data_IF_976475679039
#
_entry.id   IF_976475679039
#
_cell.length_a   1.000
_cell.length_b   1.000
_cell.length_c   1.000
_cell.angle_alpha   90.00
_cell.angle_beta   90.00
_cell.angle_gamma   90.00
#
_symmetry.space_group_name_H-M   'P 1'
#
loop_
_entity.id
_entity.type
_entity.pdbx_description
1 polymer ?
#
# COMPACT_ATOMS: atom_id res chain seq x y z
N UNK A 1 23.40 67.92 5.34
CA UNK A 1 22.01 68.09 5.68
C UNK A 1 21.55 66.97 6.39
N UNK A 2 21.91 66.59 7.70
CA UNK A 2 21.92 67.83 8.80
C UNK A 2 20.00 67.67 8.64
N UNK A 3 19.54 67.11 10.13
CA UNK A 3 18.57 67.71 11.16
C UNK A 3 18.03 66.07 11.96
N UNK A 4 18.71 66.47 13.05
CA UNK A 4 17.65 66.10 14.31
C UNK A 4 16.96 66.89 15.07
N UNK A 5 15.90 66.04 15.99
CA UNK A 5 15.42 66.25 17.28
C UNK A 5 14.14 66.00 17.58
N UNK A 6 13.91 65.12 18.23
CA UNK A 6 13.63 65.29 19.91
C UNK A 6 13.88 64.66 21.13
N UNK A 7 14.34 64.65 22.21
CA UNK A 7 13.87 63.24 23.50
C UNK A 7 12.33 64.14 23.66
N UNK A 8 11.74 62.91 23.94
CA UNK A 8 11.06 63.26 25.66
C UNK A 8 11.14 61.79 26.30
N UNK A 9 12.04 61.99 27.88
CA UNK A 9 12.14 60.99 28.54
C UNK A 9 10.77 60.77 29.70
N UNK A 10 10.71 59.76 30.48
CA UNK A 10 10.21 59.11 31.56
C UNK A 10 10.98 58.65 32.47
N UNK A 11 11.64 58.75 33.42
CA UNK A 11 11.96 58.11 34.26
C UNK A 11 10.85 57.50 35.38
N UNK A 12 11.32 55.97 36.10
CA UNK A 12 12.03 55.76 37.23
C UNK A 12 11.97 54.22 37.74
N UNK A 13 12.88 54.27 38.06
CA UNK A 13 13.37 52.87 39.17
C UNK A 13 13.25 51.42 38.58
N UNK A 14 14.09 51.22 38.86
CA UNK A 14 14.57 49.70 39.08
C UNK A 14 16.31 49.50 39.67
N UNK A 15 16.15 49.08 41.00
CA UNK A 15 17.47 49.13 42.00
C UNK A 15 18.85 47.85 40.88
N UNK A 16 19.85 48.43 41.07
CA UNK A 16 20.74 47.41 41.04
C UNK A 16 21.01 46.64 42.17
N UNK A 17 21.56 45.52 41.66
CA UNK A 17 22.36 44.62 42.14
C UNK A 17 22.17 43.62 43.86
N UNK A 18 22.29 42.69 43.63
CA UNK A 18 23.29 41.64 43.33
C UNK A 18 22.95 40.07 43.60
N UNK A 19 23.31 39.55 42.99
CA UNK A 19 23.70 37.61 43.93
C UNK A 19 22.81 36.69 43.52
N UNK A 20 23.04 35.82 42.36
CA UNK A 20 22.63 34.51 42.38
C UNK A 20 23.16 33.89 40.90
N UNK A 21 24.41 32.98 40.93
CA UNK A 21 24.78 32.41 39.89
C UNK A 21 23.78 30.71 40.01
N UNK A 22 22.55 31.39 39.18
CA UNK A 22 21.68 29.98 39.07
C UNK A 22 21.20 29.72 37.50
N UNK A 23 21.39 28.42 37.08
CA UNK A 23 21.68 27.94 35.49
C UNK A 23 20.26 28.79 34.94
N UNK A 24 21.04 28.73 33.05
CA UNK A 24 20.11 28.82 32.77
C UNK A 24 18.99 27.52 32.20
N UNK A 25 18.03 27.35 32.30
CA UNK A 25 17.01 26.51 32.02
C UNK A 25 16.79 27.39 30.69
N UNK A 26 17.61 26.37 29.41
CA UNK A 26 17.05 26.19 28.38
C UNK A 26 15.64 24.88 28.12
N UNK A 27 14.54 25.02 28.28
CA UNK A 27 13.23 24.34 27.84
C UNK A 27 13.76 23.37 27.02
N UNK A 28 12.98 21.91 27.08
CA UNK A 28 12.62 20.71 26.78
C UNK A 28 12.43 20.55 25.14
N UNK A 29 13.27 20.14 24.57
CA UNK A 29 13.43 19.38 23.24
C UNK A 29 13.38 17.94 23.58
N UNK A 30 12.24 17.47 23.41
CA UNK A 30 11.50 16.11 23.62
C UNK A 30 12.77 15.27 22.72
N UNK A 31 13.89 14.48 23.66
CA UNK A 31 14.90 13.96 23.58
C UNK A 31 14.28 12.55 23.67
N UNK A 32 13.88 11.50 23.52
CA UNK A 32 13.62 10.12 24.19
C UNK A 32 14.45 9.73 24.81
N UNK A 33 14.02 9.82 25.95
CA UNK A 33 15.61 10.04 26.87
C UNK A 33 15.84 7.70 27.15
N UNK A 34 16.61 7.94 26.52
CA UNK A 34 17.34 6.48 26.77
C UNK A 34 18.42 6.22 28.26
N UNK A 35 17.71 6.13 28.88
CA UNK A 35 18.35 6.15 30.29
C UNK A 35 19.59 5.86 30.30
N UNK A 36 20.77 6.54 30.88
CA UNK A 36 22.07 6.36 31.12
C UNK A 36 22.50 4.65 30.64
N UNK A 37 23.43 4.37 30.22
CA UNK A 37 23.76 2.90 30.03
C UNK A 37 23.47 2.02 31.10
N UNK A 38 23.66 2.59 32.54
CA UNK A 38 23.58 1.58 33.76
C UNK A 38 22.61 1.53 33.54
N UNK A 39 21.59 2.37 33.30
CA UNK A 39 19.89 2.05 33.41
C UNK A 39 19.46 0.75 32.55
N UNK A 40 20.23 0.83 31.08
CA UNK A 40 20.13 0.40 30.51
C UNK A 40 19.91 -1.12 30.75
N UNK A 41 21.50 -1.30 31.01
CA UNK A 41 22.23 -2.51 31.65
C UNK A 41 21.34 -3.42 33.03
N UNK A 42 20.82 -2.48 34.03
CA UNK A 42 19.70 -2.43 35.14
C UNK A 42 18.40 -3.48 35.00
N UNK A 43 18.11 -2.88 33.64
CA UNK A 43 16.90 -3.11 32.84
C UNK A 43 17.03 -4.26 32.28
N UNK A 44 17.90 -5.03 31.62
CA UNK A 44 18.53 -5.78 31.25
C UNK A 44 18.65 -7.08 31.74
N UNK A 45 19.66 -6.81 32.94
CA UNK A 45 19.62 -8.06 34.07
C UNK A 45 18.33 -8.12 35.04
N UNK A 46 17.67 -7.13 34.70
CA UNK A 46 16.03 -7.49 35.82
C UNK A 46 15.61 -8.53 34.12
N UNK A 47 15.56 -8.13 33.33
CA UNK A 47 14.70 -8.39 32.21
C UNK A 47 15.08 -10.21 31.81
N UNK A 48 16.83 -10.23 32.28
CA UNK A 48 17.09 -11.78 32.18
C UNK A 48 16.38 -12.60 33.34
N UNK A 49 16.27 -12.21 34.79
CA UNK A 49 16.71 -12.70 35.90
C UNK A 49 15.03 -13.08 35.81
N UNK A 50 14.00 -12.25 35.08
CA UNK A 50 12.53 -12.16 35.51
C UNK A 50 12.48 -13.55 34.38
N UNK A 51 12.92 -13.26 33.20
CA UNK A 51 13.08 -14.73 31.75
C UNK A 51 13.60 -15.51 32.58
N UNK A 52 14.41 -15.76 33.55
CA UNK A 52 14.91 -17.05 33.61
C UNK A 52 14.10 -17.26 35.41
N UNK A 53 13.68 -16.64 35.43
CA UNK A 53 12.79 -16.89 36.82
C UNK A 53 10.95 -17.22 36.46
N UNK A 54 10.63 -17.01 35.20
CA UNK A 54 9.26 -17.40 34.45
C UNK A 54 8.98 -18.95 34.48
N UNK A 55 8.30 -19.15 35.32
CA UNK A 55 7.96 -20.59 34.96
C UNK A 55 7.19 -20.54 33.28
N UNK A 56 7.37 -21.63 32.61
CA UNK A 56 6.38 -22.09 31.74
C UNK A 56 4.89 -21.82 31.44
N UNK A 57 4.62 -22.15 32.86
CA UNK A 57 3.00 -21.92 33.24
C UNK A 57 2.53 -20.63 33.05
N UNK A 58 3.83 -19.55 33.85
CA UNK A 58 3.31 -17.92 34.17
C UNK A 58 3.39 -17.48 32.47
N UNK A 59 4.70 -17.89 31.95
CA UNK A 59 4.67 -17.80 30.48
C UNK A 59 3.03 -18.22 29.58
N UNK A 60 2.76 -19.07 29.57
CA UNK A 60 1.60 -19.87 28.78
C UNK A 60 0.35 -18.89 29.62
N UNK A 61 0.54 -18.39 30.96
CA UNK A 61 -0.63 -17.95 31.37
C UNK A 61 -0.83 -16.23 30.51
N UNK A 62 0.33 -15.97 30.41
CA UNK A 62 0.65 -14.51 30.02
C UNK A 62 0.42 -14.30 28.68
N UNK A 63 0.72 -15.57 27.81
CA UNK A 63 0.90 -15.66 26.39
C UNK A 63 -0.87 -15.44 25.80
N UNK A 64 -2.08 -16.23 26.85
CA UNK A 64 -2.87 -16.89 27.05
C UNK A 64 -3.55 -14.79 27.25
N UNK A 65 -3.57 -14.21 27.92
CA UNK A 65 -4.07 -13.23 28.89
C UNK A 65 -3.31 -11.71 27.66
N UNK A 66 -2.30 -12.10 26.81
CA UNK A 66 -2.05 -10.75 25.77
C UNK A 66 -2.84 -11.43 24.38
N UNK A 67 -3.17 -12.67 24.47
CA UNK A 67 -4.02 -13.14 23.27
C UNK A 67 -5.57 -12.96 23.21
N UNK A 68 -6.13 -12.90 24.62
CA UNK A 68 -7.37 -11.90 25.04
C UNK A 68 -6.90 -11.35 24.63
N UNK A 69 -6.45 -9.93 25.18
CA UNK A 69 -6.60 -8.76 24.83
C UNK A 69 -6.71 -8.62 23.35
N UNK A 70 -5.57 -9.28 22.67
CA UNK A 70 -5.00 -8.95 21.30
C UNK A 70 -6.44 -9.31 20.68
N UNK A 71 -6.96 -10.13 21.06
CA UNK A 71 -8.68 -10.69 20.09
C UNK A 71 -9.60 -8.86 20.67
N UNK A 72 -9.48 -8.81 21.58
CA UNK A 72 -11.09 -7.79 22.29
C UNK A 72 -10.52 -6.39 21.06
N UNK A 73 -9.38 -6.13 21.14
CA UNK A 73 -8.85 -4.99 20.22
C UNK A 73 -8.90 -5.07 19.30
N UNK A 74 -8.66 -6.24 18.76
CA UNK A 74 -9.13 -6.75 16.98
C UNK A 74 -10.49 -6.67 16.78
N UNK A 75 -11.76 -7.26 17.81
CA UNK A 75 -12.96 -6.60 17.34
C UNK A 75 -13.47 -5.18 17.51
N UNK A 76 -12.52 -4.63 18.24
CA UNK A 76 -12.87 -3.16 18.40
C UNK A 76 -12.62 -2.35 17.27
N UNK A 77 -11.21 -2.32 16.89
CA UNK A 77 -10.86 -1.76 15.63
C UNK A 77 -11.63 -2.10 14.63
N UNK A 78 -12.52 -3.16 14.47
CA UNK A 78 -13.42 -3.43 13.31
C UNK A 78 -12.31 -4.28 12.29
N UNK A 79 -11.20 -5.09 12.98
CA UNK A 79 -10.86 -6.01 11.37
C UNK A 79 -11.37 -7.11 11.89
N UNK A 80 -11.22 -7.77 10.46
CA UNK A 80 -11.94 -9.43 10.38
C UNK A 80 -10.80 -10.52 10.16
N UNK A 81 -10.15 -10.38 11.52
CA UNK A 81 -9.32 -11.00 11.81
C UNK A 81 -9.51 -12.15 12.94
N UNK A 82 -9.59 -13.56 12.73
CA UNK A 82 -9.78 -14.57 13.57
C UNK A 82 -8.52 -15.19 14.38
N UNK A 83 -8.05 -13.70 15.30
CA UNK A 83 -6.83 -14.03 15.74
C UNK A 83 -6.18 -15.40 16.49
N UNK A 84 -5.12 -16.22 15.58
CA UNK A 84 -4.81 -17.83 16.28
C UNK A 84 -3.55 -17.50 17.34
N UNK A 85 -2.76 -15.88 17.02
CA UNK A 85 -1.95 -16.05 18.08
C UNK A 85 -1.64 -14.24 18.11
N UNK A 86 -1.37 -14.07 19.38
CA UNK A 86 -0.76 -12.63 19.84
C UNK A 86 0.36 -12.40 20.23
N UNK A 87 1.21 -11.91 20.25
CA UNK A 87 1.94 -11.15 21.14
C UNK A 87 1.95 -9.37 21.09
N UNK A 88 2.69 -9.39 23.06
CA UNK A 88 2.45 -7.36 23.13
C UNK A 88 4.13 -7.21 22.59
N UNK A 89 3.73 -6.33 21.77
CA UNK A 89 5.29 -6.19 21.03
C UNK A 89 6.30 -4.44 21.69
N UNK A 90 4.84 -3.68 22.42
CA UNK A 90 5.40 -2.37 22.73
C UNK A 90 4.42 -2.34 23.32
N UNK A 91 4.66 -0.88 24.18
CA UNK A 91 3.53 -0.28 25.09
C UNK A 91 4.30 1.19 25.46
N UNK A 92 3.48 2.37 25.52
CA UNK A 92 3.93 3.86 26.11
C UNK A 92 3.52 3.96 27.53
N UNK A 93 4.34 5.32 27.43
CA UNK A 93 4.40 5.71 29.18
C UNK A 93 3.00 5.90 29.53
N UNK A 94 2.11 5.59 28.90
CA UNK A 94 0.60 5.90 28.81
C UNK A 94 -0.23 4.96 29.52
N UNK A 95 0.34 4.01 28.91
CA UNK A 95 -0.27 2.31 29.18
C UNK A 95 -0.70 1.78 27.90
N UNK A 96 -0.52 2.70 26.83
CA UNK A 96 -1.31 2.17 25.66
C UNK A 96 -0.33 0.79 24.97
N UNK A 97 -1.01 -0.24 24.52
CA UNK A 97 -0.19 -1.50 24.14
C UNK A 97 -0.09 -1.44 22.65
N UNK A 98 0.51 -2.37 22.12
CA UNK A 98 1.01 -2.56 20.88
C UNK A 98 1.00 -4.25 20.86
N UNK A 99 -0.20 -4.40 20.12
CA UNK A 99 0.13 -5.97 19.73
C UNK A 99 0.13 -6.26 18.44
N UNK A 100 1.08 -7.48 18.20
CA UNK A 100 1.17 -8.15 16.76
C UNK A 100 0.34 -9.58 17.29
N UNK A 101 -0.70 -9.91 16.19
CA UNK A 101 -1.52 -10.96 15.40
C UNK A 101 -1.06 -11.65 14.57
N UNK A 102 -1.52 -12.50 14.18
CA UNK A 102 -1.17 -13.39 13.35
C UNK A 102 -3.43 -14.17 13.22
N UNK A 103 -3.30 -14.04 11.95
CA UNK A 103 -4.72 -14.43 11.91
C UNK A 103 -4.94 -16.10 11.47
N UNK A 104 -5.90 -16.20 11.22
CA UNK A 104 -6.25 -17.58 10.38
C UNK A 104 -6.71 -18.22 8.94
N UNK A 105 -6.80 -17.09 9.00
CA UNK A 105 -6.67 -16.89 7.25
C UNK A 105 -5.99 -14.95 6.98
N UNK A 106 -4.70 -15.28 5.85
CA UNK A 106 -4.01 -13.76 5.72
C UNK A 106 -3.63 -13.57 6.86
N UNK A 107 -2.40 -12.53 6.48
CA UNK A 107 -1.74 -12.34 7.40
C UNK A 107 -2.04 -11.56 8.60
N UNK A 108 -1.57 -11.25 9.93
CA UNK A 108 -1.92 -10.31 10.87
C UNK A 108 -2.07 -8.26 10.90
N UNK A 109 -2.02 -8.34 12.25
CA UNK A 109 -2.13 -6.75 12.42
C UNK A 109 -1.27 -6.83 13.40
N UNK A 110 -0.49 -5.22 13.31
CA UNK A 110 -0.49 -4.29 14.40
C UNK A 110 -1.83 -3.58 14.90
N UNK A 111 -2.15 -3.98 16.18
CA UNK A 111 -2.87 -3.29 16.86
C UNK A 111 -2.69 -2.40 18.22
N UNK A 112 -2.85 -1.10 17.83
CA UNK A 112 -2.42 0.13 19.39
C UNK A 112 -3.92 -0.05 20.03
N UNK A 113 -3.75 -0.13 21.43
CA UNK A 113 -4.77 -0.30 22.50
C UNK A 113 -5.11 1.42 22.57
N UNK A 114 -5.23 2.27 21.54
CA UNK A 114 -5.65 3.92 21.43
C UNK A 114 -7.27 3.56 21.51
N UNK A 115 -8.10 4.53 21.89
CA UNK A 115 -9.53 4.86 21.44
C UNK A 115 -10.18 5.76 20.56
N UNK A 116 -10.37 5.18 19.39
CA UNK A 116 -11.01 4.21 19.66
C UNK A 116 -9.55 3.15 18.82
N UNK A 117 -9.34 1.97 18.89
CA UNK A 117 -8.07 0.85 18.52
C UNK A 117 -7.63 1.46 17.47
N UNK A 118 -6.77 1.69 16.63
CA UNK A 118 -6.11 1.44 15.42
C UNK A 118 -5.34 -0.06 15.33
N UNK A 119 -6.06 -0.29 13.98
CA UNK A 119 -5.43 -1.54 12.98
C UNK A 119 -4.27 -1.49 12.15
N UNK A 120 -3.36 -1.59 12.19
CA UNK A 120 -2.90 -1.60 10.69
C UNK A 120 -2.33 -3.04 10.44
N UNK A 121 -1.95 -3.53 9.49
CA UNK A 121 -2.18 -4.81 8.51
C UNK A 121 -0.54 -5.06 8.24
N UNK A 122 -0.10 -5.85 8.43
CA UNK A 122 1.40 -6.67 9.07
C UNK A 122 1.89 -6.30 7.40
N UNK A 123 1.43 -6.42 6.55
CA UNK A 123 1.80 -6.81 4.77
C UNK A 123 1.84 -5.17 4.69
N UNK A 124 1.36 -4.10 5.04
CA UNK A 124 1.55 -2.72 5.19
C UNK A 124 2.71 -2.32 6.28
N UNK A 125 2.58 -2.81 7.30
CA UNK A 125 3.78 -2.29 8.32
C UNK A 125 5.13 -2.79 7.97
N UNK A 126 5.37 -4.43 7.65
CA UNK A 126 6.37 -4.58 7.31
C UNK A 126 7.55 -3.77 5.98
N UNK A 127 6.15 -3.71 4.52
CA UNK A 127 6.63 -2.94 3.73
C UNK A 127 7.14 -1.49 4.12
N UNK A 128 6.33 -0.59 5.06
CA UNK A 128 6.55 0.35 5.35
C UNK A 128 8.06 0.22 6.08
N UNK A 129 8.45 -0.39 7.10
CA UNK A 129 9.77 -0.69 7.49
C UNK A 129 10.75 -0.96 6.61
N UNK A 130 10.98 -1.68 5.62
CA UNK A 130 11.48 -2.04 4.62
C UNK A 130 11.66 -0.52 3.64
N UNK A 131 10.80 0.03 3.34
CA UNK A 131 11.33 1.00 2.54
C UNK A 131 11.73 2.09 3.57
N UNK A 132 11.79 2.48 4.92
CA UNK A 132 12.21 3.12 5.66
C UNK A 132 13.85 2.53 5.54
N UNK A 133 14.42 1.45 6.09
CA UNK A 133 15.33 1.01 6.22
C UNK A 133 16.28 1.35 5.01
N UNK A 134 15.59 1.25 4.03
CA UNK A 134 16.52 1.45 2.15
C UNK A 134 16.57 2.98 2.38
N UNK A 135 15.95 3.94 2.64
CA UNK A 135 16.28 5.12 2.67
C UNK A 135 17.02 5.60 3.90
N UNK A 136 17.14 4.90 5.38
CA UNK A 136 17.53 5.42 6.45
C UNK A 136 18.43 4.08 6.52
N UNK A 137 19.50 3.53 6.45
CA UNK A 137 19.73 2.35 7.08
C UNK A 137 20.31 2.10 8.25
N UNK A 138 20.27 3.37 9.37
CA UNK A 138 20.96 3.57 10.45
C UNK A 138 19.74 4.48 11.39
N UNK A 139 18.54 4.07 10.79
CA UNK A 139 17.35 4.88 11.39
C UNK A 139 16.83 4.48 12.19
N UNK A 140 16.27 4.43 13.15
CA UNK A 140 14.98 3.56 13.44
C UNK A 140 13.73 3.55 12.62
N UNK A 141 13.41 2.13 12.52
CA UNK A 141 11.94 1.73 11.54
C UNK A 141 10.76 2.11 12.49
N UNK A 142 9.65 2.34 11.77
CA UNK A 142 8.51 2.39 12.40
C UNK A 142 8.24 0.75 12.87
N UNK A 143 7.30 0.64 14.00
CA UNK A 143 7.01 -1.06 14.47
C UNK A 143 6.57 -1.73 13.45
N UNK A 144 7.27 -3.12 12.95
CA UNK A 144 7.11 -4.09 12.60
C UNK A 144 6.14 -4.97 12.59
N UNK A 145 5.98 -5.93 12.18
CA UNK A 145 5.35 -7.42 12.36
C UNK A 145 6.61 -8.95 12.75
N UNK A 146 6.69 -9.46 13.20
CA UNK A 146 7.96 -10.11 13.99
C UNK A 146 7.79 -11.96 13.96
N UNK A 147 6.23 -11.84 13.71
CA UNK A 147 4.99 -13.28 14.14
C UNK A 147 5.54 -14.01 13.09
N UNK A 148 6.50 -15.35 12.76
CA UNK A 148 6.02 -15.95 11.27
C UNK A 148 5.12 -16.21 10.74
N UNK A 149 3.98 -16.08 11.23
CA UNK A 149 3.25 -16.02 10.17
C UNK A 149 2.64 -14.80 9.38
N UNK A 150 3.71 -13.52 9.71
CA UNK A 150 3.44 -12.45 9.34
C UNK A 150 4.85 -12.01 8.46
N UNK A 151 5.33 -12.75 8.26
CA UNK A 151 7.00 -12.21 7.53
C UNK A 151 7.12 -12.50 6.28
N UNK A 152 6.35 -13.44 5.42
CA UNK A 152 5.95 -13.54 4.15
C UNK A 152 5.40 -12.54 3.26
N UNK A 153 5.12 -11.76 3.20
CA UNK A 153 4.55 -10.62 2.89
C UNK A 153 4.40 -10.64 1.30
N UNK A 154 5.69 -11.30 0.90
CA UNK A 154 5.28 -11.31 -0.68
C UNK A 154 4.18 -12.50 -1.19
N UNK A 155 4.03 -13.61 -0.70
CA UNK A 155 3.40 -14.80 -0.34
C UNK A 155 1.60 -14.45 0.22
N UNK A 156 2.03 -13.33 0.78
CA UNK A 156 0.71 -12.77 1.33
C UNK A 156 -0.38 -12.05 0.62
N UNK A 157 0.59 -11.13 -0.25
CA UNK A 157 0.15 -10.25 -1.49
C UNK A 157 -0.30 -11.09 -2.57
N UNK A 158 0.56 -12.25 -2.84
CA UNK A 158 0.00 -13.14 -4.05
C UNK A 158 -1.30 -13.84 -3.68
N UNK A 159 -1.77 -14.00 -2.34
CA UNK A 159 -2.82 -14.31 -1.45
C UNK A 159 -3.88 -13.25 -2.14
N UNK A 160 -3.76 -12.35 -2.07
CA UNK A 160 -4.75 -11.34 -2.01
C UNK A 160 -4.62 -11.04 -3.38
N UNK A 161 -4.09 -11.33 -4.31
CA UNK A 161 -4.50 -11.73 -5.91
C UNK A 161 -5.25 -12.81 -5.93
N UNK A 162 -5.34 -14.09 -5.55
CA UNK A 162 -6.27 -15.25 -5.63
C UNK A 162 -7.60 -14.69 -5.45
N UNK A 163 -7.91 -14.18 -4.18
CA UNK A 163 -8.17 -13.56 -3.29
C UNK A 163 -9.40 -12.63 -4.33
N UNK A 164 -8.91 -11.97 -4.74
CA UNK A 164 -9.39 -11.10 -5.93
C UNK A 164 -9.57 -11.17 -7.19
N UNK A 165 -9.49 -12.49 -7.49
CA UNK A 165 -9.67 -13.35 -8.58
C UNK A 165 -8.72 -12.89 -9.75
N UNK A 166 -7.67 -12.54 -9.42
CA UNK A 166 -6.49 -12.80 -10.32
C UNK A 166 -6.71 -13.94 -10.74
N UNK A 167 -6.27 -14.66 -12.17
CA UNK A 167 -5.98 -15.53 -12.37
C UNK A 167 -4.91 -15.66 -13.16
N UNK A 168 -3.36 -15.21 -12.83
CA UNK A 168 -2.42 -15.46 -13.27
C UNK A 168 -1.44 -15.67 -12.71
N UNK A 169 0.10 -15.72 -13.02
CA UNK A 169 1.60 -16.48 -12.45
C UNK A 169 1.53 -15.18 -11.72
N UNK A 170 1.81 -15.05 -10.60
CA UNK A 170 2.06 -13.84 -9.91
C UNK A 170 3.39 -14.18 -9.76
N UNK A 171 4.34 -13.24 -10.10
CA UNK A 171 5.93 -13.17 -10.39
C UNK A 171 6.58 -11.85 -9.36
N UNK A 172 5.83 -10.90 -9.19
CA UNK A 172 6.05 -9.72 -8.83
C UNK A 172 4.90 -9.04 -8.02
N UNK A 173 5.09 -8.64 -6.47
CA UNK A 173 4.25 -7.94 -5.75
C UNK A 173 4.86 -6.98 -4.94
N UNK A 174 3.96 -5.77 -4.75
CA UNK A 174 4.66 -4.67 -3.47
C UNK A 174 3.24 -4.17 -3.34
N UNK A 175 3.03 -3.74 -1.63
CA UNK A 175 2.49 -2.46 -1.07
C UNK A 175 3.02 -1.28 -2.08
N UNK A 176 2.18 -0.22 -2.77
CA UNK A 176 2.23 1.09 -3.30
C UNK A 176 1.89 2.32 -2.53
N UNK A 177 1.08 2.06 -1.50
CA UNK A 177 0.57 2.99 -0.71
C UNK A 177 -1.25 2.73 -0.38
N UNK A 178 -1.57 3.49 -0.10
CA UNK A 178 -3.39 3.51 0.68
C UNK A 178 -4.37 4.55 0.04
N UNK A 179 -5.65 4.37 -0.54
CA UNK A 179 -6.41 4.90 -0.50
C UNK A 179 -7.26 5.25 1.08
N UNK A 180 -7.28 6.04 1.66
CA UNK A 180 -7.84 6.22 3.33
C UNK A 180 -7.10 5.10 3.89
N UNK A 181 -7.78 4.39 4.61
CA UNK A 181 -6.96 3.06 5.31
C UNK A 181 -6.67 2.27 4.63
N UNK A 182 -7.54 2.11 3.30
CA UNK A 182 -7.10 0.78 2.26
C UNK A 182 -5.93 0.64 1.61
N UNK A 183 -4.80 -0.43 1.82
CA UNK A 183 -3.62 -0.55 1.08
C UNK A 183 -3.77 -0.71 -0.01
N UNK A 184 -3.34 -0.19 -1.16
CA UNK A 184 -2.80 -0.74 -2.33
C UNK A 184 -1.55 -1.56 -2.40
N UNK A 185 -1.97 -2.51 -3.45
CA UNK A 185 -1.13 -3.62 -3.87
C UNK A 185 -1.08 -3.43 -5.53
N UNK A 186 0.37 -3.88 -5.82
CA UNK A 186 0.49 -4.01 -7.28
C UNK A 186 0.93 -5.23 -7.41
N UNK A 187 0.22 -6.03 -8.55
CA UNK A 187 0.55 -7.67 -8.63
C UNK A 187 1.19 -7.48 -10.37
N UNK A 188 2.00 -8.02 -10.28
CA UNK A 188 2.84 -8.58 -11.45
C UNK A 188 2.44 -9.72 -12.24
N UNK A 189 2.25 -10.12 -13.21
CA UNK A 189 1.98 -11.25 -13.76
C UNK A 189 2.48 -11.36 -14.65
N UNK A 190 2.91 -13.02 -14.67
CA UNK A 190 4.30 -13.14 -15.44
C UNK A 190 3.75 -13.35 -17.26
N UNK A 191 4.12 -12.96 -18.41
CA UNK A 191 3.77 -12.79 -19.78
C UNK A 191 2.65 -11.78 -19.81
N UNK A 192 1.43 -11.07 -18.49
CA UNK A 192 0.43 -10.75 -19.14
C UNK A 192 0.68 -9.25 -18.21
N UNK A 193 -0.57 -8.33 -18.87
CA UNK A 193 -1.20 -7.07 -17.74
C UNK A 193 -1.17 -7.68 -16.66
N UNK A 194 -0.48 -6.88 -15.39
CA UNK A 194 -1.12 -6.98 -14.00
C UNK A 194 -1.93 -6.30 -13.84
N UNK A 195 -2.28 -6.37 -12.06
CA UNK A 195 -2.96 -5.20 -11.67
C UNK A 195 -2.61 -4.50 -10.06
N UNK A 196 -3.63 -3.76 -10.17
CA UNK A 196 -3.58 -3.15 -8.87
C UNK A 196 -4.58 -3.47 -8.30
N UNK A 197 -4.88 -3.87 -6.51
CA UNK A 197 -6.04 -4.25 -5.88
C UNK A 197 -5.80 -3.90 -4.63
N UNK A 198 -7.55 -3.25 -4.20
CA UNK A 198 -7.49 -2.48 -2.86
C UNK A 198 -8.62 -3.28 -1.93
N UNK A 199 -8.53 -4.11 -0.84
CA UNK A 199 -9.37 -3.50 -0.22
C UNK A 199 -10.79 -2.90 -0.59
N UNK A 200 -11.85 -3.51 -0.34
CA UNK A 200 -13.55 -3.12 -0.41
C UNK A 200 -14.05 -3.38 0.81
N UNK A 201 -15.57 -3.23 1.09
CA UNK A 201 -16.61 -3.54 2.10
C UNK A 201 -16.94 -5.13 1.74
N UNK A 202 -16.69 -5.19 0.26
CA UNK A 202 -17.32 -6.84 -0.20
C UNK A 202 -16.24 -7.63 -0.24
N UNK A 203 -14.99 -7.44 -0.86
CA UNK A 203 -14.11 -7.98 -1.34
C UNK A 203 -12.77 -7.32 -1.69
N UNK A 204 -12.59 -6.69 -3.06
CA UNK A 204 -11.43 -6.60 -3.57
C UNK A 204 -12.38 -5.57 -4.71
N UNK A 205 -11.34 -3.98 -4.81
CA UNK A 205 -11.56 -3.26 -5.82
C UNK A 205 -10.31 -3.66 -6.95
N UNK A 206 -10.26 -4.16 -8.36
CA UNK A 206 -8.97 -4.22 -8.90
C UNK A 206 -8.90 -3.35 -10.52
N UNK A 207 -7.94 -3.00 -10.51
CA UNK A 207 -8.12 -2.11 -11.79
C UNK A 207 -6.75 -2.68 -12.59
N UNK A 208 -6.94 -2.84 -13.40
CA UNK A 208 -5.51 -3.36 -14.75
C UNK A 208 -4.40 -2.34 -14.91
N UNK A 209 -3.27 -3.20 -14.90
CA UNK A 209 -2.17 -2.27 -14.93
C UNK A 209 -2.55 -1.15 -16.19
N UNK A 210 -2.90 -1.93 -17.63
CA UNK A 210 -3.10 -1.08 -18.71
C UNK A 210 -3.95 -0.31 -18.58
N UNK A 211 -5.24 -0.07 -17.39
CA UNK A 211 -6.35 0.84 -16.99
C UNK A 211 -5.21 1.78 -16.34
N UNK A 212 -4.41 1.86 -15.42
CA UNK A 212 -3.91 2.28 -14.54
C UNK A 212 -2.65 3.25 -15.17
N UNK A 213 -1.83 3.27 -16.56
CA UNK A 213 -0.82 3.55 -17.51
C UNK A 213 -1.81 4.97 -18.13
N UNK A 214 -2.88 4.25 -18.55
CA UNK A 214 -3.57 4.81 -19.79
C UNK A 214 -4.39 5.74 -19.05
N UNK A 215 -4.34 6.06 -17.78
CA UNK A 215 -5.14 7.04 -16.86
C UNK A 215 -4.02 8.57 -16.57
N UNK A 216 -2.35 7.97 -16.44
CA UNK A 216 -1.18 8.79 -16.39
C UNK A 216 -0.43 8.28 -15.24
N UNK A 217 -0.89 7.19 -14.75
CA UNK A 217 -0.21 6.28 -13.61
C UNK A 217 0.55 5.33 -14.30
N UNK A 218 1.52 4.54 -12.80
CA UNK A 218 2.42 3.77 -13.19
C UNK A 218 2.64 2.89 -12.80
N UNK A 219 2.54 1.32 -13.54
CA UNK A 219 3.39 0.28 -12.79
C UNK A 219 4.34 -0.58 -12.92
N UNK A 220 5.12 -0.55 -11.91
CA UNK A 220 6.74 -0.85 -11.89
C UNK A 220 6.88 -2.34 -12.36
N UNK A 221 5.70 -3.09 -12.67
CA UNK A 221 5.98 -4.30 -12.76
C UNK A 221 5.04 -5.02 -13.73
N UNK A 222 4.61 -3.86 -15.09
CA UNK A 222 3.79 -4.35 -16.01
C UNK A 222 4.62 -3.81 -17.05
N UNK A 223 5.66 -4.45 -18.17
CA UNK A 223 5.66 -3.61 -19.29
C UNK A 223 4.57 -3.97 -20.23
N UNK A 224 5.26 -2.78 -21.25
CA UNK A 224 4.03 -2.48 -22.52
C UNK A 224 3.83 -3.92 -23.25
N UNK A 225 5.04 -4.57 -23.53
CA UNK A 225 4.94 -5.90 -24.33
C UNK A 225 4.05 -7.01 -23.64
N UNK A 226 3.66 -7.08 -22.39
CA UNK A 226 2.90 -7.44 -21.68
C UNK A 226 2.00 -7.48 -21.61
N UNK A 227 1.47 -6.09 -21.49
CA UNK A 227 0.08 -5.45 -22.30
C UNK A 227 -0.34 -5.67 -23.20
N UNK A 228 0.36 -5.83 -24.60
CA UNK A 228 -0.19 -6.14 -25.90
C UNK A 228 -0.03 -7.46 -25.80
N UNK A 229 0.64 -8.15 -25.06
CA UNK A 229 0.51 -9.86 -24.89
C UNK A 229 -1.33 -9.61 -24.27
N UNK A 230 -1.51 -9.27 -23.76
CA UNK A 230 -3.08 -9.36 -23.07
C UNK A 230 -4.15 -8.78 -23.83
N UNK A 231 -3.17 -7.88 -24.93
CA UNK A 231 -4.87 -7.20 -25.97
C UNK A 231 -4.89 -8.78 -27.15
N UNK A 232 -3.40 -9.03 -27.12
CA UNK A 232 -3.48 -10.10 -28.12
C UNK A 232 -4.29 -11.31 -27.70
N UNK A 233 -3.85 -11.97 -26.83
CA UNK A 233 -4.79 -13.11 -25.79
C UNK A 233 -6.48 -13.23 -26.08
N UNK A 234 -7.28 -11.57 -25.67
CA UNK A 234 -8.73 -11.66 -25.85
C UNK A 234 -8.80 -11.82 -27.38
N UNK A 235 -8.07 -11.49 -28.32
CA UNK A 235 -8.65 -11.23 -29.76
C UNK A 235 -8.59 -12.97 -30.16
N UNK A 236 -7.69 -13.52 -29.45
CA UNK A 236 -7.22 -14.96 -30.24
C UNK A 236 -8.52 -15.79 -30.70
N UNK A 237 -9.72 -15.52 -30.18
CA UNK A 237 -11.09 -16.33 -30.25
C UNK A 237 -12.17 -15.07 -30.82
N UNK A 238 -11.63 -14.50 -32.05
CA UNK A 238 -12.17 -13.74 -32.53
C UNK A 238 -12.07 -13.26 -34.02
N UNK A 239 -12.48 -12.32 -35.03
CA UNK A 239 -12.10 -12.58 -35.93
C UNK A 239 -10.98 -11.64 -36.57
N UNK A 240 -10.35 -10.83 -35.12
CA UNK A 240 -9.38 -10.35 -35.08
C UNK A 240 -7.81 -11.07 -34.75
N UNK A 241 -7.48 -12.50 -34.99
CA UNK A 241 -7.15 -13.40 -34.27
C UNK A 241 -5.59 -12.99 -34.77
N UNK A 242 -5.37 -12.34 -36.10
CA UNK A 242 -4.23 -12.22 -36.83
C UNK A 242 -3.66 -11.23 -36.41
N UNK A 243 -4.24 -10.23 -35.60
CA UNK A 243 -4.09 -9.11 -35.07
C UNK A 243 -2.21 -8.74 -34.21
N UNK A 244 -1.68 -7.97 -35.09
CA UNK A 244 -0.07 -8.05 -34.09
C UNK A 244 -0.52 -6.77 -33.63
N UNK A 245 -0.66 -6.88 -32.37
CA UNK A 245 -1.03 -5.55 -31.44
C UNK A 245 0.13 -4.67 -31.67
N UNK A 246 0.53 -3.51 -31.69
CA UNK A 246 1.97 -2.58 -31.47
C UNK A 246 1.29 -1.38 -31.08
N UNK A 247 0.00 -1.33 -30.80
CA UNK A 247 -0.55 -0.13 -29.78
C UNK A 247 -2.17 -0.48 -29.22
N UNK A 248 -1.94 0.22 -28.13
CA UNK A 248 -3.68 -0.22 -27.14
C UNK A 248 -3.93 0.94 -26.54
N UNK A 249 -5.25 0.64 -26.66
CA UNK A 249 -5.83 2.20 -25.28
C UNK A 249 -6.97 1.43 -24.62
N UNK A 250 -7.18 1.88 -23.17
CA UNK A 250 -8.32 1.58 -22.69
C UNK A 250 -9.42 2.67 -22.53
N UNK A 251 -10.22 2.12 -22.95
CA UNK A 251 -11.36 2.82 -23.16
C UNK A 251 -12.77 3.09 -22.15
N UNK A 252 -12.42 2.40 -21.20
CA UNK A 252 -13.58 2.34 -19.60
C UNK A 252 -14.23 1.20 -20.00
N UNK A 253 -14.42 0.90 -18.57
CA UNK A 253 -15.84 0.14 -18.04
C UNK A 253 -16.47 0.23 -17.49
N UNK A 254 -18.04 -0.64 -17.99
CA UNK A 254 -19.42 -0.49 -17.79
C UNK A 254 -19.99 -1.55 -17.30
N UNK A 255 -21.25 -1.77 -17.66
CA UNK A 255 -22.01 -3.03 -16.94
C UNK A 255 -21.80 -4.00 -18.36
N UNK A 256 -21.46 -3.15 -19.66
CA UNK A 256 -21.38 -4.48 -20.68
C UNK A 256 -20.00 -4.97 -20.93
N UNK A 257 -19.26 -4.57 -19.79
CA UNK A 257 -17.76 -4.99 -20.36
C UNK A 257 -16.94 -3.93 -20.21
N UNK A 258 -15.39 -3.90 -20.41
CA UNK A 258 -14.32 -3.58 -20.80
C UNK A 258 -14.00 -3.17 -21.94
N UNK A 259 -13.57 -2.23 -22.22
CA UNK A 259 -13.72 -1.95 -23.66
C UNK A 259 -11.98 -1.54 -24.22
N UNK A 260 -11.77 -1.80 -25.10
CA UNK A 260 -9.99 -1.41 -25.62
C UNK A 260 -10.01 -1.42 -27.35
N UNK A 261 -9.01 -0.33 -27.25
CA UNK A 261 -8.32 -0.31 -28.91
C UNK A 261 -7.26 -1.01 -28.78
N UNK A 262 -7.30 -1.98 -30.15
CA UNK A 262 -5.99 -2.57 -30.34
C UNK A 262 -5.82 -2.03 -31.52
N UNK A 263 -4.58 -1.36 -32.31
CA UNK A 263 -3.56 -1.03 -33.42
C UNK A 263 -2.99 -2.38 -33.69
N UNK A 264 -3.27 -2.53 -35.34
CA UNK A 264 -2.88 -3.83 -35.71
C UNK A 264 -1.70 -3.28 -36.59
N UNK A 265 -0.37 -3.94 -36.80
CA UNK A 265 0.47 -3.19 -37.14
C UNK A 265 0.18 -3.53 -38.67
N UNK A 266 0.12 -2.86 -39.79
CA UNK A 266 -0.13 -2.72 -41.03
C UNK A 266 -1.43 -3.42 -41.70
N UNK A 267 -2.41 -3.38 -40.41
CA UNK A 267 -3.90 -3.63 -40.89
C UNK A 267 -4.74 -2.70 -40.05
N UNK A 268 -6.17 -3.03 -40.44
CA UNK A 268 -7.18 -2.74 -40.00
C UNK A 268 -6.86 -2.79 -38.38
N UNK A 269 -7.24 -1.63 -37.43
CA UNK A 269 -7.76 -2.30 -36.06
C UNK A 269 -8.96 -2.20 -35.40
N UNK A 270 -9.15 -2.63 -33.89
CA UNK A 270 -10.33 -2.66 -33.72
C UNK A 270 -10.49 -2.10 -32.24
N UNK A 271 -11.53 -1.83 -32.15
CA UNK A 271 -12.18 -2.02 -30.33
C UNK A 271 -13.11 -2.85 -30.22
N UNK A 272 -12.56 -3.48 -29.30
CA UNK A 272 -13.06 -4.89 -28.51
C UNK A 272 -13.75 -4.67 -26.97
N UNK A 273 -14.55 -5.60 -26.99
CA UNK A 273 -14.83 -5.47 -25.23
C UNK A 273 -14.87 -7.24 -24.47
N UNK A 274 -14.82 -7.09 -23.37
CA UNK A 274 -14.28 -8.39 -22.96
C UNK A 274 -15.53 -7.89 -21.54
N UNK A 275 -16.13 -9.24 -21.87
CA UNK A 275 -17.72 -9.36 -20.96
C UNK A 275 -17.14 -10.82 -19.78
N UNK A 276 -17.26 -11.25 -18.98
CA UNK A 276 -17.46 -12.52 -18.25
C UNK A 276 -16.60 -13.59 -18.98
N UNK A 277 -15.50 -12.98 -19.52
CA UNK A 277 -14.11 -14.46 -20.31
C UNK A 277 -14.54 -14.51 -21.45
N UNK A 278 -15.16 -13.56 -22.10
CA UNK A 278 -15.92 -13.81 -23.60
C UNK A 278 -15.13 -12.06 -24.48
N UNK A 279 -14.98 -12.63 -25.64
CA UNK A 279 -14.46 -11.20 -25.89
C UNK A 279 -15.37 -10.89 -27.31
N UNK A 280 -15.49 -9.64 -27.68
CA UNK A 280 -16.00 -9.53 -29.22
C UNK A 280 -15.27 -8.14 -29.70
N UNK A 281 -15.25 -8.74 -30.81
CA UNK A 281 -14.21 -7.29 -31.52
C UNK A 281 -15.31 -6.68 -32.76
N UNK A 282 -14.66 -5.27 -33.24
CA UNK A 282 -15.29 -4.56 -33.94
C UNK A 282 -14.55 -4.14 -34.71
N UNK A 283 -14.03 -4.19 -36.18
CA UNK A 283 -12.84 -3.25 -37.08
C UNK A 283 -13.28 -1.71 -36.75
N UNK A 284 -12.16 -1.15 -36.74
CA UNK A 284 -12.49 0.13 -36.58
C UNK A 284 -13.27 0.94 -37.43
N UNK A 285 -13.53 0.50 -39.04
CA UNK A 285 -14.09 1.19 -39.94
C UNK A 285 -15.64 1.24 -39.38
N UNK A 286 -16.13 0.00 -38.54
CA UNK A 286 -17.42 -0.37 -37.73
C UNK A 286 -17.59 0.46 -36.74
N UNK A 287 -16.48 0.52 -35.40
CA UNK A 287 -16.77 0.85 -34.42
C UNK A 287 -16.78 2.18 -33.61
N UNK A 288 -17.13 3.34 -35.05
CA UNK A 288 -17.30 4.64 -34.78
C UNK A 288 -18.25 5.32 -33.58
N UNK A 289 -19.08 4.57 -32.91
CA UNK A 289 -20.07 4.68 -32.33
C UNK A 289 -19.45 4.46 -31.06
N UNK A 290 -19.04 3.58 -30.80
CA UNK A 290 -18.19 2.88 -29.29
C UNK A 290 -17.27 3.64 -28.73
N UNK A 291 -17.63 4.53 -27.62
CA UNK A 291 -16.59 5.71 -26.65
C UNK A 291 -15.68 5.83 -28.01
N UNK A 292 -16.42 6.93 -28.32
CA UNK A 292 -15.00 8.00 -29.45
C UNK A 292 -14.61 7.35 -30.49
N UNK A 293 -15.35 5.93 -31.07
CA UNK A 293 -14.05 5.54 -31.85
C UNK A 293 -12.58 5.05 -31.69
N UNK A 294 -12.06 4.35 -33.18
CA UNK A 294 -10.96 4.21 -32.80
C UNK A 294 -10.29 6.14 -33.01
N UNK A 295 -8.95 6.00 -31.99
CA UNK A 295 -7.60 6.72 -32.44
C UNK A 295 -6.49 6.50 -32.43
N UNK A 296 -5.94 5.13 -32.09
CA UNK A 296 -4.45 5.31 -32.90
C UNK A 296 -4.80 4.07 -33.99
N UNK A 297 -6.16 4.05 -34.67
CA UNK A 297 -5.89 3.52 -36.35
C UNK A 297 -6.26 4.61 -36.96
N UNK A 298 -4.95 5.20 -38.02
CA UNK A 298 -5.03 5.90 -38.83
C UNK A 298 -6.32 5.39 -40.06
N UNK A 299 -7.76 5.84 -40.20
CA UNK A 299 -8.08 5.04 -41.09
C UNK A 299 -7.33 4.91 -41.67
N UNK A 300 -7.62 3.88 -42.46
CA UNK A 300 -7.06 2.88 -43.68
C UNK A 300 -7.87 3.75 -44.75
N UNK A 301 -7.22 4.35 -45.56
CA UNK A 301 -8.11 5.29 -46.79
C UNK A 301 -9.08 4.35 -47.20
N UNK A 302 -10.48 4.63 -47.19
CA UNK A 302 -11.43 3.51 -47.73
C UNK A 302 -10.82 3.24 -49.40
N UNK A 303 -11.16 1.67 -49.41
CA UNK A 303 -10.43 1.43 -50.87
C UNK A 303 -11.57 2.59 -52.04
N UNK A 304 -10.83 2.92 -53.09
CA UNK A 304 -11.65 3.36 -53.99
C UNK A 304 -12.77 2.69 -54.40
N UNK A 305 -14.16 2.92 -54.50
CA UNK A 305 -15.63 2.26 -54.89
C UNK A 305 -15.09 1.81 -56.62
N UNK A 306 -14.92 0.37 -56.86
CA UNK A 306 -14.97 -0.16 -58.16
C UNK A 306 -15.49 0.81 -59.23
N UNK A 307 -14.67 1.16 -60.11
CA UNK A 307 -15.06 2.08 -61.30
C UNK A 307 -16.34 1.40 -62.27
N UNK A 308 -17.28 1.16 -62.10
CA UNK A 308 -19.08 0.75 -62.70
C UNK A 308 -18.67 2.20 -63.92
#
# INVERSE_FOLDING_TARGET
MTAAAMMLGLMFASPSLAQGVGGVNTGAADSYAIGGRDEYFRNMDTALRDFSRESERDRAERLRTEAAAARAAATAAGVACQVTEAVQIGQTQDGLKLYETACASGPGYLIATTTPPTATGCVVANTAARHFLTANPQGQPPASCTLPANLNVDAAIAGYARDAGIDCTVDEVRAIGQVGSRAIYEIGCAGRDGYRITPSETGWDKISCFAVVNSGSTCAFTTQDEQFATLRAYLTETPAADCQVDGGRYMGASANGVYYEAKCSGAEGYIFRVKDGRTEAFPCAEAQGIGGGCRLTTAVAAAAPPNN
#
